data_IF_857841538742
#
_entry.id   IF_857841538742
#
_cell.length_a   1.000
_cell.length_b   1.000
_cell.length_c   1.000
_cell.angle_alpha   90.00
_cell.angle_beta   90.00
_cell.angle_gamma   90.00
#
_symmetry.space_group_name_H-M   'P 1'
#
loop_
_entity.id
_entity.type
_entity.pdbx_description
1 polymer ?
#
# COMPACT_ATOMS: atom_id res chain seq x y z
N UNK A 1 -16.84 -13.15 -0.13
CA UNK A 1 -15.63 -12.29 0.55
C UNK A 1 -15.46 -12.94 1.10
N UNK A 2 -13.64 -12.85 1.07
CA UNK A 2 -13.19 -13.64 1.80
C UNK A 2 -12.58 -12.67 2.81
N UNK A 3 -12.47 -12.61 4.01
CA UNK A 3 -12.06 -11.78 4.96
C UNK A 3 -10.80 -12.59 5.77
N UNK A 4 -9.65 -11.57 5.93
CA UNK A 4 -9.24 -11.61 6.82
C UNK A 4 -8.94 -10.78 8.36
N UNK A 5 -9.50 -11.31 9.43
CA UNK A 5 -9.38 -10.77 10.47
C UNK A 5 -8.34 -10.93 11.55
N UNK A 6 -7.43 -10.45 11.60
CA UNK A 6 -6.04 -9.92 12.63
C UNK A 6 -5.64 -11.86 12.25
N UNK A 7 -5.70 -12.68 12.60
CA UNK A 7 -5.02 -14.11 12.92
C UNK A 7 -5.91 -14.73 11.80
N UNK A 8 -7.39 -14.37 11.98
CA UNK A 8 -8.17 -15.86 11.47
C UNK A 8 -8.90 -15.29 9.81
N UNK A 9 -9.72 -15.96 9.30
CA UNK A 9 -10.06 -15.75 8.20
C UNK A 9 -11.22 -16.65 7.69
N UNK A 10 -12.07 -15.59 7.67
CA UNK A 10 -13.71 -16.02 7.79
C UNK A 10 -14.26 -15.96 5.93
N UNK A 11 -15.05 -16.45 5.51
CA UNK A 11 -15.71 -16.39 3.89
C UNK A 11 -17.37 -16.00 4.18
N UNK A 12 -17.72 -15.02 3.56
CA UNK A 12 -19.02 -14.84 3.45
C UNK A 12 -19.41 -14.71 2.09
N UNK A 13 -20.71 -14.80 1.78
CA UNK A 13 -21.26 -14.75 0.14
C UNK A 13 -22.40 -13.13 0.99
N UNK A 14 -21.94 -12.43 -0.17
CA UNK A 14 -22.86 -11.45 -0.20
C UNK A 14 -24.20 -11.66 -1.13
N UNK A 15 -25.35 -11.84 -0.79
CA UNK A 15 -26.10 -11.76 -1.46
C UNK A 15 -27.24 -10.68 -1.73
N UNK A 16 -27.45 -9.80 -1.08
CA UNK A 16 -27.87 -8.41 -0.78
C UNK A 16 -26.57 -6.74 -0.84
N UNK A 17 -27.66 -5.90 -1.10
CA UNK A 17 -26.22 -4.86 -1.05
C UNK A 17 -26.15 -4.27 -0.04
N UNK A 18 -26.79 -4.62 0.83
CA UNK A 18 -26.21 -4.28 2.50
C UNK A 18 -26.14 -5.64 3.33
N UNK A 19 -24.74 -5.76 3.98
CA UNK A 19 -24.85 -7.09 4.72
C UNK A 19 -24.09 -6.63 5.97
N UNK A 20 -24.58 -6.63 7.24
CA UNK A 20 -23.54 -6.68 8.43
C UNK A 20 -23.01 -7.62 9.51
N UNK A 21 -22.19 -8.15 9.49
CA UNK A 21 -20.66 -9.10 9.73
C UNK A 21 -20.44 -8.46 11.29
N UNK A 22 -20.47 -9.57 12.44
CA UNK A 22 -20.17 -9.32 13.64
C UNK A 22 -18.57 -9.47 13.63
N UNK A 23 -17.79 -8.72 14.46
CA UNK A 23 -16.73 -9.18 14.34
C UNK A 23 -15.96 -9.46 15.80
N UNK A 24 -14.97 -10.62 16.14
CA UNK A 24 -14.80 -10.54 17.34
C UNK A 24 -14.00 -9.47 18.42
N UNK A 25 -14.68 -9.57 19.71
CA UNK A 25 -14.13 -8.00 20.25
C UNK A 25 -12.56 -7.40 19.97
N UNK A 26 -11.50 -8.46 19.78
CA UNK A 26 -10.31 -8.22 20.12
C UNK A 26 -9.63 -8.60 18.48
N UNK A 27 -10.55 -8.43 17.17
CA UNK A 27 -9.99 -8.47 15.92
C UNK A 27 -8.60 -7.56 15.54
N UNK A 28 -8.62 -6.23 16.04
CA UNK A 28 -7.48 -5.94 15.41
C UNK A 28 -7.73 -5.00 14.54
N UNK A 29 -7.81 -5.59 13.13
CA UNK A 29 -7.68 -5.10 11.94
C UNK A 29 -8.85 -6.21 11.18
N UNK A 30 -9.27 -5.69 9.90
CA UNK A 30 -10.01 -6.52 8.84
C UNK A 30 -9.71 -6.03 7.91
N UNK A 31 -9.18 -6.98 7.07
CA UNK A 31 -8.95 -6.92 5.78
C UNK A 31 -9.74 -7.60 4.92
N UNK A 32 -10.77 -7.06 4.04
CA UNK A 32 -11.52 -7.60 3.00
C UNK A 32 -10.83 -7.99 1.38
N UNK A 33 -11.36 -8.86 0.99
CA UNK A 33 -10.55 -9.69 -0.32
C UNK A 33 -9.42 -9.82 0.21
N UNK A 34 -9.10 -11.05 1.06
CA UNK A 34 -7.57 -11.27 1.45
C UNK A 34 -7.41 -12.67 0.23
N UNK A 35 -6.09 -12.22 0.01
CA UNK A 35 -5.31 -13.32 -0.82
C UNK A 35 -5.78 -12.30 -2.33
N UNK A 36 -6.38 -11.89 -2.53
CA UNK A 36 -6.91 -11.06 -3.49
C UNK A 36 -7.84 -11.89 -4.68
N UNK A 37 -8.70 -12.68 -4.47
CA UNK A 37 -9.48 -13.49 -4.55
C UNK A 37 -10.11 -13.59 -5.12
N UNK A 38 -11.41 -12.07 -4.96
CA UNK A 38 -12.17 -11.91 -5.35
C UNK A 38 -12.13 -10.61 -6.56
N UNK A 39 -12.86 -10.50 -7.37
CA UNK A 39 -13.02 -9.59 -8.65
C UNK A 39 -13.59 -8.16 -7.78
N UNK A 40 -13.15 -7.65 -6.81
CA UNK A 40 -13.33 -6.31 -6.56
C UNK A 40 -12.56 -5.45 -6.10
N UNK A 41 -12.80 -4.25 -5.73
CA UNK A 41 -11.96 -3.35 -4.90
C UNK A 41 -12.41 -3.09 -3.34
N UNK A 42 -12.09 -2.70 -2.73
CA UNK A 42 -12.60 -2.44 -1.45
C UNK A 42 -12.01 -0.88 -0.50
N UNK A 43 -12.82 -0.66 0.17
CA UNK A 43 -13.17 0.53 0.50
C UNK A 43 -13.01 0.49 1.90
N UNK A 44 -12.43 0.76 2.84
CA UNK A 44 -12.46 1.03 4.15
C UNK A 44 -12.69 2.73 4.71
N UNK A 45 -13.24 2.61 5.75
CA UNK A 45 -13.14 3.80 7.14
C UNK A 45 -11.65 4.22 7.12
N UNK A 46 -11.43 5.54 7.59
CA UNK A 46 -10.05 5.93 7.46
C UNK A 46 -9.32 5.47 9.33
N UNK A 47 -10.26 5.00 9.95
CA UNK A 47 -9.54 4.50 11.30
C UNK A 47 -9.35 3.28 11.14
N UNK A 48 -9.58 1.99 10.18
CA UNK A 48 -9.74 1.01 9.51
C UNK A 48 -8.33 0.60 8.59
N UNK A 49 -8.27 1.97 7.50
CA UNK A 49 -7.35 1.86 6.88
C UNK A 49 -5.86 2.20 7.61
N UNK A 50 -5.94 3.56 8.30
CA UNK A 50 -5.04 4.11 9.84
C UNK A 50 -4.23 2.30 10.26
N UNK A 51 -4.80 1.25 10.41
CA UNK A 51 -4.82 0.73 11.60
C UNK A 51 -4.34 -0.45 10.66
N UNK A 52 -4.59 -0.91 9.06
CA UNK A 52 -4.10 -1.84 8.39
C UNK A 52 -2.81 -1.70 7.85
N UNK A 53 -2.48 -0.02 7.67
CA UNK A 53 -1.28 0.37 7.48
C UNK A 53 -0.17 0.68 8.06
N UNK A 54 -0.37 0.63 9.41
CA UNK A 54 0.22 0.31 10.69
C UNK A 54 0.63 -1.22 11.50
N UNK A 55 -0.11 -1.70 10.65
CA UNK A 55 0.00 -3.42 10.69
C UNK A 55 1.43 -3.53 11.36
N UNK A 56 1.65 -3.71 9.91
CA UNK A 56 3.23 -4.57 9.58
C UNK A 56 4.23 -3.67 10.30
N UNK A 57 4.38 -2.50 10.51
CA UNK A 57 5.08 -1.76 11.64
C UNK A 57 5.04 -1.80 13.33
N UNK A 58 4.24 -2.36 13.52
CA UNK A 58 3.51 -3.10 14.74
C UNK A 58 3.97 -4.86 14.78
N UNK A 59 5.03 -5.48 14.16
CA UNK A 59 5.30 -6.38 13.89
C UNK A 59 3.98 -7.42 13.93
N UNK A 60 2.83 -7.07 12.93
CA UNK A 60 1.86 -8.01 12.46
C UNK A 60 2.46 -8.91 11.29
N UNK A 61 2.59 -10.03 11.27
CA UNK A 61 2.71 -10.95 10.31
C UNK A 61 1.94 -11.58 9.35
N UNK A 62 0.48 -11.70 9.83
CA UNK A 62 -0.95 -12.05 9.27
C UNK A 62 -1.11 -11.09 8.03
N UNK A 63 -0.77 -9.96 7.82
CA UNK A 63 -1.05 -9.36 6.59
C UNK A 63 -0.19 -9.64 5.83
N UNK A 64 -0.74 -10.13 4.42
CA UNK A 64 0.06 -10.73 3.52
C UNK A 64 1.11 -9.86 2.66
N UNK A 65 1.68 -10.37 1.77
CA UNK A 65 2.22 -9.92 0.68
C UNK A 65 1.17 -9.67 -0.59
N UNK A 66 0.69 -10.54 -0.76
CA UNK A 66 -0.40 -10.19 -1.73
C UNK A 66 -1.62 -9.42 -0.96
N UNK A 67 -1.78 -9.15 0.00
CA UNK A 67 -2.70 -8.01 0.88
C UNK A 67 -2.36 -6.88 0.87
N UNK A 68 -1.14 -6.44 1.12
CA UNK A 68 -0.49 -5.12 0.82
C UNK A 68 -0.67 -4.70 -0.47
N UNK A 69 -0.38 -5.78 -1.14
CA UNK A 69 -0.51 -5.37 -2.75
C UNK A 69 -2.13 -4.77 -3.12
N UNK A 70 -2.85 -5.80 -2.99
CA UNK A 70 -4.34 -5.57 -2.66
C UNK A 70 -5.07 -3.80 -2.04
N UNK A 71 -4.53 -4.03 -1.00
CA UNK A 71 -4.18 -2.50 0.16
C UNK A 71 -4.37 -1.49 -1.24
N UNK A 72 -3.53 -0.87 -1.62
CA UNK A 72 -2.95 -0.16 -2.67
C UNK A 72 -3.79 0.11 -3.93
N UNK A 73 -3.84 -1.14 -4.87
CA UNK A 73 -4.50 -1.49 -5.53
C UNK A 73 -6.13 -1.09 -5.36
N UNK A 74 -6.48 -1.44 -4.44
CA UNK A 74 -8.15 -1.23 -4.39
C UNK A 74 -8.03 0.11 -3.95
N UNK A 75 -6.93 0.74 -2.78
CA UNK A 75 -7.57 2.17 -2.93
C UNK A 75 -7.29 3.42 -4.39
N UNK A 76 -6.26 2.58 -4.86
CA UNK A 76 -6.16 3.34 -6.19
C UNK A 76 -7.47 3.61 -6.89
N UNK A 77 -7.84 2.28 -7.24
CA UNK A 77 -9.52 2.19 -8.31
C UNK A 77 -10.78 2.85 -7.37
N UNK A 78 -10.22 2.62 -6.01
CA UNK A 78 -11.62 3.64 -5.28
C UNK A 78 -11.68 4.85 -5.40
N UNK A 79 -9.83 5.48 -5.45
CA UNK A 79 -9.82 6.72 -5.84
C UNK A 79 -10.28 7.24 -6.98
N UNK A 80 -9.81 6.76 -7.93
CA UNK A 80 -10.25 6.87 -9.47
C UNK A 80 -11.92 6.81 -9.65
N UNK A 81 -12.51 6.36 -8.66
CA UNK A 81 -14.19 6.15 -8.86
C UNK A 81 -14.83 7.38 -8.41
N UNK A 82 -14.09 8.11 -7.23
CA UNK A 82 -14.11 9.80 -6.93
C UNK A 82 -15.16 9.51 -5.59
N UNK A 83 -15.25 8.08 -4.67
CA UNK A 83 -15.79 8.06 -3.40
C UNK A 83 -15.36 9.03 -2.63
N UNK A 84 -16.49 9.41 -1.73
CA UNK A 84 -15.82 10.48 -0.23
C UNK A 84 -14.48 9.77 0.48
N UNK A 85 -12.97 10.47 0.70
CA UNK A 85 -12.36 10.40 1.46
C UNK A 85 -11.47 8.98 0.53
N UNK A 86 -12.02 8.72 -0.40
CA UNK A 86 -10.72 7.90 -0.96
C UNK A 86 -9.56 8.13 -1.40
N UNK A 87 -9.31 9.30 -2.17
CA UNK A 87 -8.03 9.82 -1.54
C UNK A 87 -7.16 10.17 -0.59
N UNK A 88 -7.64 10.82 -0.32
CA UNK A 88 -7.10 10.72 1.21
C UNK A 88 -6.65 9.24 2.10
N UNK A 89 -7.42 8.20 1.69
CA UNK A 89 -7.14 7.07 2.39
C UNK A 89 -5.77 6.67 1.86
N UNK A 90 -6.01 6.68 0.31
CA UNK A 90 -4.67 6.29 -0.83
C UNK A 90 -3.44 6.62 -0.22
N UNK A 91 -3.64 8.59 0.00
CA UNK A 91 -2.41 9.18 0.34
C UNK A 91 -1.80 8.67 1.90
N UNK A 92 -2.70 8.78 2.50
CA UNK A 92 -2.39 7.97 3.87
C UNK A 92 -1.79 6.52 4.02
N UNK A 93 -2.14 5.65 2.56
CA UNK A 93 -1.21 4.26 2.46
C UNK A 93 0.13 4.59 2.15
N UNK A 94 0.20 5.37 1.47
CA UNK A 94 1.18 5.99 0.72
C UNK A 94 2.23 6.49 1.62
N UNK A 95 1.90 7.38 2.60
CA UNK A 95 2.97 7.84 3.33
C UNK A 95 2.99 6.75 4.49
N UNK A 96 2.06 5.63 5.24
CA UNK A 96 2.31 4.74 5.93
C UNK A 96 3.63 3.42 5.21
N UNK A 97 3.88 3.45 4.22
CA UNK A 97 4.97 2.53 3.52
C UNK A 97 6.06 2.92 4.37
N UNK A 98 6.33 1.95 5.06
CA UNK A 98 7.65 2.35 6.21
C UNK A 98 8.61 0.53 6.12
N UNK A 99 9.67 0.11 5.89
CA UNK A 99 10.55 -0.44 6.53
C UNK A 99 9.90 -2.01 5.07
N UNK A 100 9.67 -1.94 4.21
CA UNK A 100 8.76 -2.52 3.16
C UNK A 100 9.94 -3.37 2.44
N UNK A 101 10.20 -4.22 1.88
CA UNK A 101 11.08 -5.01 1.46
C UNK A 101 10.58 -6.21 -0.13
N UNK A 102 9.23 -6.18 0.12
CA UNK A 102 8.54 -6.52 -1.10
C UNK A 102 8.29 -5.91 -2.22
N UNK A 103 9.51 -6.68 -3.22
CA UNK A 103 9.05 -5.69 -4.57
C UNK A 103 7.87 -5.23 -5.31
N UNK A 104 6.68 -6.06 -5.36
CA UNK A 104 5.71 -5.96 -5.74
C UNK A 104 4.84 -4.78 -4.98
N UNK A 105 4.61 -4.70 -3.60
CA UNK A 105 3.79 -3.79 -3.17
C UNK A 105 4.68 -2.28 -3.02
N UNK A 106 6.04 -2.26 -3.55
CA UNK A 106 6.67 -0.52 -3.96
C UNK A 106 6.17 -0.49 -4.99
N UNK A 107 6.24 -1.76 -6.04
CA UNK A 107 6.20 -0.68 -7.36
C UNK A 107 4.31 -0.79 -7.80
N UNK A 108 3.26 -1.38 -6.99
CA UNK A 108 1.80 -0.58 -6.87
C UNK A 108 1.61 0.43 -6.26
N UNK A 109 2.71 0.67 -5.05
CA UNK A 109 2.66 2.23 -4.43
C UNK A 109 3.91 3.05 -5.70
N UNK A 110 3.92 3.05 -6.03
CA UNK A 110 5.02 3.86 -7.08
C UNK A 110 4.00 4.21 -8.42
N UNK A 111 3.67 3.13 -8.50
CA UNK A 111 2.56 3.33 -9.98
C UNK A 111 1.49 4.40 -9.32
N UNK A 112 1.26 4.07 -8.24
CA UNK A 112 -0.74 5.13 -7.58
C UNK A 112 0.32 6.49 -7.80
N UNK A 113 1.55 6.46 -6.69
CA UNK A 113 2.29 8.12 -6.73
C UNK A 113 2.50 8.29 -8.19
N UNK A 114 2.85 7.84 -9.07
CA UNK A 114 3.03 8.28 -10.45
C UNK A 114 2.19 8.81 -10.65
N UNK A 115 0.72 8.11 -10.89
CA UNK A 115 -0.99 8.41 -11.63
C UNK A 115 -1.20 9.67 -10.76
N UNK A 116 -0.90 10.17 -9.47
CA UNK A 116 -1.07 11.28 -8.71
C UNK A 116 -0.39 11.87 -8.99
N UNK A 117 1.11 12.00 -9.91
CA UNK A 117 1.69 12.72 -10.06
C UNK A 117 2.08 13.34 -11.37
N UNK A 118 0.75 12.87 -12.03
CA UNK A 118 0.71 13.11 -13.60
C UNK A 118 -0.71 14.24 -13.63
N UNK A 119 -1.33 13.51 -12.25
CA UNK A 119 -2.64 14.73 -12.77
C UNK A 119 -2.29 16.25 -12.06
N UNK A 120 -1.30 15.86 -10.79
CA UNK A 120 -0.96 17.40 -10.25
C UNK A 120 0.53 18.11 -11.05
N UNK A 121 0.68 17.57 -12.37
CA UNK A 121 2.22 18.17 -12.93
C UNK A 121 2.05 19.29 -13.16
N UNK A 122 1.22 20.28 -13.41
CA UNK A 122 0.74 21.17 -13.66
C UNK A 122 0.87 22.51 -12.80
N UNK A 123 0.63 21.85 -11.72
CA UNK A 123 0.67 22.60 -10.34
C UNK A 123 2.24 22.55 -9.71
N UNK A 124 3.31 23.67 -9.95
CA UNK A 124 4.61 23.26 -9.34
C UNK A 124 4.77 23.21 -8.07
N UNK A 125 3.55 24.20 -7.53
CA UNK A 125 3.61 24.35 -5.80
C UNK A 125 3.45 22.73 -5.25
N UNK A 126 2.37 22.35 -5.82
CA UNK A 126 2.18 20.82 -5.18
C UNK A 126 3.22 19.49 -5.53
N UNK A 127 2.84 19.87 -7.13
CA UNK A 127 4.42 18.55 -7.24
C UNK A 127 5.48 18.46 -6.60
N UNK A 128 6.25 19.90 -5.89
CA UNK A 128 7.22 19.96 -5.30
C UNK A 128 6.87 19.41 -4.30
N UNK A 129 5.77 19.86 -3.60
CA UNK A 129 5.34 19.26 -2.10
C UNK A 129 5.38 17.78 -1.94
N UNK A 130 4.95 17.44 -3.37
CA UNK A 130 4.46 15.64 -3.43
C UNK A 130 5.91 14.81 -3.56
N UNK A 131 6.70 15.48 -4.76
CA UNK A 131 7.91 14.84 -4.96
C UNK A 131 8.72 15.01 -3.86
N UNK A 132 9.26 16.25 -3.07
CA UNK A 132 9.31 15.71 -1.21
C UNK A 132 9.22 15.14 -0.70
N UNK A 133 7.59 14.96 -0.72
CA UNK A 133 6.65 13.67 0.41
C UNK A 133 8.11 11.92 0.17
N UNK A 134 7.57 11.99 -1.29
CA UNK A 134 8.13 10.61 -1.94
C UNK A 134 9.17 10.00 -1.80
N UNK A 135 10.41 11.57 -1.99
CA UNK A 135 11.70 11.55 -1.62
C UNK A 135 11.97 10.60 -0.25
N UNK A 136 11.15 11.36 0.47
CA UNK A 136 11.27 11.61 2.05
C UNK A 136 10.88 9.99 2.58
N UNK A 137 10.16 9.54 1.36
CA UNK A 137 9.89 7.58 1.29
C UNK A 137 10.13 6.93 1.40
N UNK A 138 11.09 7.17 0.40
CA UNK A 138 12.00 6.07 -0.34
C UNK A 138 13.57 6.24 0.28
N UNK A 139 14.05 7.69 1.09
CA UNK A 139 15.24 7.72 1.19
C UNK A 139 15.74 6.55 2.34
N UNK A 140 14.68 6.12 2.80
CA UNK A 140 14.94 5.44 4.10
C UNK A 140 15.29 3.80 3.08
N UNK A 141 14.94 3.15 2.29
CA UNK A 141 14.38 2.00 1.34
C UNK A 141 15.97 2.31 0.36
N UNK A 142 16.58 3.36 0.06
CA UNK A 142 17.66 3.71 -0.95
C UNK A 142 19.07 3.37 0.26
N UNK A 143 18.72 4.07 1.38
CA UNK A 143 20.08 3.54 2.51
C UNK A 143 20.00 2.70 2.73
N UNK A 144 18.98 1.93 3.03
CA UNK A 144 18.88 0.56 3.44
C UNK A 144 19.79 -0.57 2.59
N UNK A 145 19.25 -0.27 0.92
CA UNK A 145 19.53 -1.02 -0.08
C UNK A 145 21.17 -0.40 -0.28
N UNK A 146 21.20 0.69 -0.95
CA UNK A 146 22.53 1.24 -1.32
C UNK A 146 22.81 1.05 -2.89
N UNK A 147 24.17 1.67 -3.42
CA UNK A 147 24.27 1.20 -4.63
C UNK A 147 24.88 -0.54 -5.04
N UNK A 148 25.60 -0.47 -3.99
CA UNK A 148 26.45 -1.67 -4.11
C UNK A 148 25.58 -3.49 -3.40
N UNK A 149 25.86 -4.17 -4.47
CA UNK A 149 25.21 -5.56 -4.45
C UNK A 149 25.57 -6.56 -3.23
N UNK A 150 25.23 -6.83 -2.04
CA UNK A 150 26.17 -7.74 -0.98
C UNK A 150 26.06 -9.19 -1.49
N UNK A 151 27.13 -9.77 -1.60
CA UNK A 151 27.61 -11.29 -1.89
C UNK A 151 26.59 -12.37 -1.66
N UNK A 152 25.36 -12.06 -0.49
CA UNK A 152 24.22 -12.67 -0.19
C UNK A 152 22.94 -12.14 -0.13
N UNK A 153 22.83 -11.03 -1.21
CA UNK A 153 21.53 -10.58 -1.43
C UNK A 153 20.26 -11.54 -2.34
N UNK A 154 19.34 -11.38 -1.49
CA UNK A 154 17.69 -12.06 -1.91
C UNK A 154 17.49 -11.65 -3.63
N UNK A 155 17.47 -12.31 -4.36
CA UNK A 155 17.88 -12.17 -5.73
C UNK A 155 16.59 -11.37 -6.14
N UNK A 156 15.43 -10.89 -5.50
CA UNK A 156 14.61 -10.30 -5.68
C UNK A 156 14.55 -8.95 -5.55
N UNK A 157 15.35 -8.73 -4.48
CA UNK A 157 15.70 -7.36 -3.58
C UNK A 157 16.76 -7.22 -4.97
N UNK A 158 18.20 -7.63 -5.20
CA UNK A 158 18.98 -7.29 -5.77
C UNK A 158 18.04 -7.31 -7.47
N UNK A 159 17.42 -7.88 -7.81
CA UNK A 159 17.30 -7.94 -9.53
C UNK A 159 15.79 -6.47 -9.76
N UNK A 160 14.95 -6.44 -8.93
CA UNK A 160 14.05 -5.90 -8.73
C UNK A 160 13.97 -4.50 -7.85
N UNK A 161 13.78 -5.13 -6.49
CA UNK A 161 13.77 -3.92 -5.75
C UNK A 161 14.70 -2.53 -5.94
N UNK A 162 16.12 -3.02 -5.78
CA UNK A 162 17.20 -2.15 -5.91
C UNK A 162 16.81 -1.29 -7.22
N UNK A 163 16.79 -1.71 -8.35
CA UNK A 163 16.75 -1.18 -9.50
C UNK A 163 15.29 -0.20 -9.22
N UNK A 164 14.44 -0.60 -8.76
CA UNK A 164 13.13 0.07 -8.71
C UNK A 164 13.90 1.06 -7.83
N UNK A 165 14.03 0.67 -6.51
CA UNK A 165 14.59 2.19 -5.46
C UNK A 165 15.33 3.40 -6.08
N UNK A 166 16.55 2.90 -6.71
CA UNK A 166 17.32 3.52 -7.42
C UNK A 166 16.94 4.68 -8.52
N UNK A 167 16.00 4.53 -9.04
CA UNK A 167 15.42 4.70 -10.34
C UNK A 167 14.00 5.72 -9.63
N UNK A 168 13.23 5.37 -8.92
CA UNK A 168 12.72 6.18 -8.46
C UNK A 168 12.93 7.26 -7.34
N UNK A 169 14.21 7.22 -6.30
CA UNK A 169 14.51 7.98 -5.94
C UNK A 169 15.47 9.07 -6.71
N UNK A 170 16.02 8.74 -7.80
CA UNK A 170 16.45 9.68 -8.99
C UNK A 170 15.35 10.73 -9.57
N UNK A 171 13.85 9.83 -10.02
CA UNK A 171 12.82 10.44 -10.22
C UNK A 171 12.20 12.03 -9.17
N UNK A 172 12.53 11.40 -8.18
CA UNK A 172 12.19 12.36 -7.42
C UNK A 172 12.74 13.67 -6.83
N UNK A 173 13.94 13.27 -7.54
CA UNK A 173 15.50 14.79 -7.28
C UNK A 173 16.22 14.47 -6.14
N UNK A 174 16.49 13.28 -5.56
CA UNK A 174 17.87 12.95 -4.61
C UNK A 174 19.00 12.67 -5.28
#
# INVERSE_FOLDING_TARGET
MKLCIGHETMTCFLCSNNTVIDLPKNAGWVHLNADSTGFYACQYDKGMIDTLASAPQKGDTHLTELDKVCLVRDSLSVAESVLPGATENLLNLIVSFKNEKINPAWDTLLNAAQNIRHIIDKDENISKHFDSVMRNKLLSLFKDLGWEVPKDEDADIESLLRPLALSSIAKYGY
#
